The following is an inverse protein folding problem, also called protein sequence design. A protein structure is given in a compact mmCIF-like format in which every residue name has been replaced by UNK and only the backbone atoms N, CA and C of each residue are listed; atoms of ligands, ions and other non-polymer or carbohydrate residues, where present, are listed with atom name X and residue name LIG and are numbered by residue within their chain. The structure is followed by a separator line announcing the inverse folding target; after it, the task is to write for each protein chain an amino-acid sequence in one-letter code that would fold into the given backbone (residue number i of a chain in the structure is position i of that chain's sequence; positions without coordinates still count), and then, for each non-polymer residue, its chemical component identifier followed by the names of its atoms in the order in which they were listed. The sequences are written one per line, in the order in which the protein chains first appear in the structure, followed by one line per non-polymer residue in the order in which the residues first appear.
data_IF_213961058950
#
_entry.id   IF_213961058950
#
_cell.length_a   1.000
_cell.length_b   1.000
_cell.length_c   1.000
_cell.angle_alpha   90.00
_cell.angle_beta   90.00
_cell.angle_gamma   90.00
#
_symmetry.space_group_name_H-M   'P 1'
#
loop_
_entity.id
_entity.type
_entity.pdbx_description
1 polymer ?
#
# COMPACT_ATOMS: atom_id res chain seq x y z
N UNK A 1 22.96 -25.05 3.70
CA UNK A 1 21.82 -23.98 4.10
C UNK A 1 22.02 -22.80 3.06
N UNK A 2 21.21 -22.45 2.40
CA UNK A 2 21.17 -21.22 2.02
C UNK A 2 20.54 -19.79 2.73
N UNK A 3 20.93 -19.24 2.41
CA UNK A 3 20.06 -17.88 3.12
C UNK A 3 19.63 -17.51 2.19
N UNK A 4 18.15 -16.66 3.15
CA UNK A 4 16.80 -16.16 2.32
C UNK A 4 17.82 -15.23 1.49
N UNK A 5 17.77 -14.34 0.29
CA UNK A 5 18.23 -13.54 -0.11
C UNK A 5 17.49 -12.71 -1.34
N UNK A 6 17.45 -11.20 -0.37
CA UNK A 6 16.07 -10.19 -0.87
C UNK A 6 16.10 -10.35 -2.58
N UNK A 7 15.00 -10.42 -2.70
CA UNK A 7 14.89 -10.58 -4.55
C UNK A 7 13.80 -8.72 -4.51
N UNK A 8 14.25 -7.76 -5.53
CA UNK A 8 13.72 -6.47 -6.02
C UNK A 8 12.87 -7.03 -6.79
N UNK A 9 11.49 -6.84 -6.86
CA UNK A 9 10.51 -6.44 -7.47
C UNK A 9 10.48 -5.14 -8.14
N UNK A 10 9.98 -5.28 -9.52
CA UNK A 10 9.85 -3.93 -10.58
C UNK A 10 8.48 -4.30 -10.97
N UNK A 11 7.10 -3.71 -10.56
CA UNK A 11 5.95 -4.01 -11.16
C UNK A 11 5.51 -3.91 -12.56
N UNK A 12 5.19 -4.30 -13.38
CA UNK A 12 5.31 -3.97 -15.01
C UNK A 12 4.81 -2.77 -15.17
N UNK A 13 3.41 -2.63 -14.45
CA UNK A 13 2.29 -1.99 -13.96
C UNK A 13 2.35 -0.33 -13.40
N UNK A 14 3.31 0.17 -12.45
CA UNK A 14 3.32 0.43 -11.72
C UNK A 14 4.64 2.07 -11.94
N UNK A 15 4.50 3.24 -11.85
CA UNK A 15 5.43 4.01 -12.01
C UNK A 15 6.61 3.83 -11.26
N UNK A 16 7.78 4.13 -11.86
CA UNK A 16 9.30 4.13 -11.08
C UNK A 16 9.19 5.24 -10.24
N UNK A 17 9.92 4.30 -8.73
CA UNK A 17 9.73 5.01 -7.67
C UNK A 17 10.20 6.12 -8.09
N UNK A 18 9.95 7.54 -6.62
CA UNK A 18 10.40 8.71 -6.58
C UNK A 18 11.49 9.10 -6.07
N UNK A 19 12.26 8.24 -5.29
CA UNK A 19 13.73 7.92 -5.02
C UNK A 19 14.39 6.89 -5.35
N UNK A 20 15.74 6.82 -4.50
CA UNK A 20 16.03 5.11 -3.90
C UNK A 20 15.91 4.31 -3.24
N UNK A 21 14.59 3.59 -3.64
CA UNK A 21 13.92 3.03 -3.16
C UNK A 21 13.21 2.13 -3.93
N UNK A 22 12.37 0.59 -3.84
CA UNK A 22 11.60 -0.56 -4.86
C UNK A 22 10.33 -0.04 -4.38
N UNK A 23 9.54 -0.51 -5.39
CA UNK A 23 8.12 -0.63 -4.83
C UNK A 23 7.44 -1.83 -3.84
N UNK A 24 8.43 -2.44 -3.93
CA UNK A 24 8.65 -4.31 -3.52
C UNK A 24 9.49 -5.04 -3.35
N UNK A 25 10.21 -5.69 -2.04
CA UNK A 25 11.27 -7.06 -1.94
C UNK A 25 10.50 -8.08 -1.43
N UNK A 26 10.86 -9.01 -2.30
CA UNK A 26 10.56 -10.27 -1.42
C UNK A 26 11.99 -10.73 -0.21
N UNK A 27 11.39 -11.44 0.33
CA UNK A 27 12.62 -12.47 1.16
C UNK A 27 11.64 -13.73 1.75
N UNK A 28 12.07 -14.91 1.53
CA UNK A 28 11.39 -16.12 1.60
C UNK A 28 9.57 -16.07 1.00
N UNK A 29 8.85 -15.73 1.83
CA UNK A 29 7.34 -16.49 1.62
C UNK A 29 6.75 -14.63 1.61
N UNK A 30 8.01 -14.03 1.88
CA UNK A 30 7.15 -12.30 2.47
C UNK A 30 7.46 -11.77 1.62
N UNK A 31 6.43 -11.17 0.93
CA UNK A 31 6.75 -9.88 0.16
C UNK A 31 6.40 -8.00 1.15
N UNK A 32 7.32 -7.14 0.77
CA UNK A 32 7.48 -6.08 1.61
C UNK A 32 7.20 -5.24 0.54
N UNK A 33 6.10 -4.01 0.52
CA UNK A 33 5.31 -3.56 -0.14
C UNK A 33 5.87 -2.02 -0.05
N UNK A 34 6.19 -1.01 -0.62
CA UNK A 34 6.76 0.58 -0.15
C UNK A 34 4.96 1.01 0.17
N UNK A 35 5.05 2.20 0.62
CA UNK A 35 4.14 2.92 1.09
C UNK A 35 3.63 3.39 -0.20
N UNK A 36 2.22 3.54 -0.86
CA UNK A 36 1.73 3.94 -2.19
C UNK A 36 1.25 5.22 -1.78
N UNK A 37 1.15 6.15 -2.80
CA UNK A 37 0.49 7.10 -2.42
C UNK A 37 -0.42 7.71 -3.68
N UNK A 38 -1.18 8.72 -3.85
CA UNK A 38 -1.97 8.71 -4.99
C UNK A 38 -1.68 10.33 -5.89
N UNK A 39 -0.09 9.65 -6.20
CA UNK A 39 0.69 10.85 -6.94
C UNK A 39 -0.16 11.72 -8.07
N UNK A 40 -0.90 11.77 -8.50
CA UNK A 40 -1.96 12.27 -9.62
C UNK A 40 -3.09 12.85 -9.01
N UNK A 41 -3.81 12.46 -7.49
CA UNK A 41 -4.85 12.85 -6.89
C UNK A 41 -4.55 13.64 -5.81
N UNK A 42 -3.06 14.15 -5.86
CA UNK A 42 -2.71 15.10 -4.07
C UNK A 42 -4.06 16.08 -3.86
N UNK A 43 -4.61 17.10 -4.80
CA UNK A 43 -5.46 17.75 -4.28
C UNK A 43 -6.81 17.23 -4.03
N UNK A 44 -7.18 15.91 -4.74
CA UNK A 44 -8.43 15.28 -4.34
C UNK A 44 -9.34 14.79 -3.37
N UNK A 45 -10.30 14.39 -3.13
CA UNK A 45 -10.72 14.46 -1.84
C UNK A 45 -10.37 12.90 -1.19
N UNK A 46 -10.61 12.55 -0.04
CA UNK A 46 -9.74 11.28 0.62
C UNK A 46 -10.39 10.28 -0.19
N UNK A 47 -11.40 10.09 -0.82
CA UNK A 47 -12.16 9.19 -1.06
C UNK A 47 -11.53 8.41 -2.63
N UNK A 48 -11.10 9.52 -3.36
CA UNK A 48 -10.85 8.94 -4.83
C UNK A 48 -8.84 8.87 -4.40
N UNK A 49 -8.48 9.63 -3.22
CA UNK A 49 -7.28 9.58 -2.88
C UNK A 49 -6.95 7.89 -2.56
N UNK A 50 -7.86 7.82 -1.64
CA UNK A 50 -7.67 6.08 -0.83
C UNK A 50 -8.02 5.26 -1.90
N UNK A 51 -8.86 5.43 -2.89
CA UNK A 51 -9.05 4.10 -3.99
C UNK A 51 -8.23 4.08 -4.98
N UNK A 52 -7.25 4.89 -5.63
CA UNK A 52 -5.75 4.92 -6.38
C UNK A 52 -4.72 4.72 -5.43
N UNK A 53 -4.77 4.70 -3.96
CA UNK A 53 -3.75 4.18 -3.25
C UNK A 53 -3.57 2.83 -3.02
N UNK A 54 -5.01 2.37 -3.27
CA UNK A 54 -5.20 0.81 -2.74
C UNK A 54 -5.20 0.14 -4.80
N UNK A 55 -5.61 1.15 -5.80
CA UNK A 55 -5.41 0.54 -6.97
C UNK A 55 -3.84 -0.03 -7.11
N UNK A 56 -3.24 1.45 -6.44
CA UNK A 56 -1.37 0.84 -6.66
C UNK A 56 -0.94 -0.32 -5.42
N UNK A 57 -1.36 -0.79 -4.89
CA UNK A 57 -1.28 -2.07 -4.03
C UNK A 57 -1.86 -3.04 -5.01
N UNK A 58 -2.86 -2.91 -5.41
CA UNK A 58 -3.27 -3.86 -6.00
C UNK A 58 -2.69 -4.38 -6.93
N UNK A 59 -2.20 -3.33 -7.83
CA UNK A 59 -1.07 -3.46 -9.30
C UNK A 59 0.07 -4.31 -8.60
N UNK A 60 0.76 -4.12 -7.31
CA UNK A 60 2.08 -4.58 -7.18
C UNK A 60 1.27 -6.27 -6.49
N UNK A 61 0.82 -6.35 -5.76
CA UNK A 61 -0.17 -7.27 -5.62
C UNK A 61 -0.56 -8.21 -6.54
N UNK A 62 -0.73 -8.21 -7.31
CA UNK A 62 -1.16 -8.63 -9.20
C UNK A 62 -0.04 -9.38 -9.76
N UNK A 63 0.95 -7.97 -9.78
CA UNK A 63 2.22 -8.63 -10.77
C UNK A 63 2.97 -9.71 -10.02
N UNK A 64 2.90 -9.79 -8.42
CA UNK A 64 3.25 -10.97 -7.80
C UNK A 64 2.54 -12.54 -7.88
N UNK A 65 1.57 -12.54 -8.01
CA UNK A 65 0.21 -13.47 -8.78
C UNK A 65 -0.40 -13.72 -7.32
N UNK A 66 -0.61 -12.84 -6.30
CA UNK A 66 -1.38 -12.35 -5.37
C UNK A 66 -2.72 -11.27 -5.73
N UNK A 67 -3.66 -11.38 -4.12
CA UNK A 67 -4.50 -10.66 -3.78
C UNK A 67 -4.99 -10.18 -2.72
N UNK A 68 -5.50 -9.35 -2.34
CA UNK A 68 -5.63 -8.39 -1.01
C UNK A 68 -5.64 -9.79 0.05
N UNK A 69 -6.12 -10.97 0.20
CA UNK A 69 -6.17 -12.02 0.50
C UNK A 69 -4.72 -11.97 1.55
N UNK A 70 -3.95 -11.82 0.77
CA UNK A 70 -2.47 -12.44 0.68
C UNK A 70 -1.77 -11.57 1.55
N UNK A 71 -2.64 -10.35 1.84
CA UNK A 71 -1.83 -9.54 3.08
C UNK A 71 -1.66 -9.68 4.12
N UNK A 72 -0.91 -9.74 5.13
CA UNK A 72 -1.11 -9.97 6.55
C UNK A 72 -0.60 -8.87 7.56
N UNK A 73 -0.21 -7.68 6.97
CA UNK A 73 -0.16 -6.49 7.73
C UNK A 73 -0.62 -5.34 7.11
N UNK A 74 -1.57 -3.81 6.97
CA UNK A 74 -1.03 -2.78 6.35
C UNK A 74 -0.90 -1.83 7.58
N UNK A 75 -0.12 -1.09 6.80
CA UNK A 75 -0.61 0.18 8.26
C UNK A 75 -0.80 1.49 6.99
N UNK A 76 -1.60 2.44 7.47
CA UNK A 76 -2.21 3.39 6.76
C UNK A 76 -2.11 4.70 7.71
N UNK A 77 -1.68 5.66 6.90
CA UNK A 77 -0.89 7.12 7.36
C UNK A 77 -1.80 8.07 6.74
N UNK A 78 -2.15 8.63 7.66
CA UNK A 78 -3.38 9.60 7.24
C UNK A 78 -2.91 11.62 7.85
N UNK A 79 -3.23 12.13 6.73
CA UNK A 79 -2.87 13.59 7.67
C UNK A 79 -3.95 14.55 8.55
N UNK A 80 -5.18 13.74 8.28
CA UNK A 80 -6.41 14.21 8.86
C UNK A 80 -6.95 12.77 9.24
N UNK A 81 -7.30 12.05 10.84
CA UNK A 81 -8.56 11.03 10.77
C UNK A 81 -9.56 11.48 10.90
N UNK A 82 -9.84 12.98 10.78
CA UNK A 82 -10.90 12.99 10.89
C UNK A 82 -12.20 12.42 9.42
N UNK A 83 -11.18 12.01 8.87
CA UNK A 83 -11.18 11.09 7.22
C UNK A 83 -11.27 9.70 7.35
N UNK A 84 -11.42 9.29 8.52
CA UNK A 84 -11.16 7.71 9.29
C UNK A 84 -12.23 6.87 8.50
N UNK A 85 -13.70 7.19 8.87
CA UNK A 85 -14.84 6.80 8.45
C UNK A 85 -14.45 6.71 6.55
N UNK A 86 -14.54 7.78 6.03
CA UNK A 86 -14.70 7.67 4.70
C UNK A 86 -13.39 6.84 4.31
N UNK A 87 -12.19 6.81 4.93
CA UNK A 87 -11.14 5.83 4.16
C UNK A 87 -11.41 4.32 4.57
N UNK A 88 -11.87 3.96 5.54
CA UNK A 88 -12.95 2.85 5.89
C UNK A 88 -13.52 2.39 5.25
N UNK A 89 -14.22 3.43 4.48
CA UNK A 89 -15.39 2.67 3.19
C UNK A 89 -14.66 2.43 1.84
N UNK A 90 -13.65 3.21 1.34
CA UNK A 90 -13.29 2.00 0.39
C UNK A 90 -12.12 1.28 0.64
N UNK A 91 -11.84 1.58 2.33
CA UNK A 91 -10.37 -0.09 2.23
C UNK A 91 -11.27 -1.14 2.23
N UNK A 92 -12.89 -0.85 2.51
CA UNK A 92 -13.51 -2.48 3.11
C UNK A 92 -13.80 -2.51 1.72
N UNK A 93 -14.08 -1.71 0.64
CA UNK A 93 -14.03 -2.52 -0.67
C UNK A 93 -13.05 -3.44 -1.73
N UNK A 94 -11.75 -3.19 -0.91
CA UNK A 94 -10.69 -4.10 -1.16
C UNK A 94 -10.21 -5.77 -0.36
N UNK A 95 -10.55 -5.02 1.25
CA UNK A 95 -10.21 -5.63 2.19
C UNK A 95 -11.38 -6.30 2.83
N UNK A 96 -12.17 -7.71 2.34
CA UNK A 96 -13.43 -8.27 2.45
C UNK A 96 -14.08 -9.09 2.97
N UNK A 97 -12.53 -10.22 3.76
CA UNK A 97 -12.74 -11.14 4.21
C UNK A 97 -11.10 -11.31 5.07
N UNK A 98 -11.07 -11.81 6.14
CA UNK A 98 -9.95 -12.68 6.64
C UNK A 98 -9.45 -11.30 6.78
N UNK A 99 -9.45 -10.51 6.95
CA UNK A 99 -8.69 -8.81 7.21
C UNK A 99 -7.38 -8.64 7.72
N UNK A 100 -6.32 -8.73 6.68
CA UNK A 100 -5.23 -8.49 7.68
C UNK A 100 -4.89 -7.49 9.20
N UNK A 101 -3.84 -7.64 9.84
CA UNK A 101 -3.79 -6.79 11.13
C UNK A 101 -3.49 -5.20 10.39
N UNK A 102 -3.96 -4.42 11.15
CA UNK A 102 -3.98 -3.01 10.68
C UNK A 102 -3.37 -1.71 12.14
N UNK A 103 -2.65 -0.88 11.46
CA UNK A 103 -2.34 0.53 12.32
C UNK A 103 -2.83 1.22 11.14
N UNK A 104 -3.65 2.44 11.98
CA UNK A 104 -3.72 3.66 10.82
C UNK A 104 -3.54 4.89 12.29
N UNK A 105 -2.74 5.55 11.81
CA UNK A 105 -2.08 6.74 12.51
C UNK A 105 -2.40 8.24 11.70
N UNK A 106 -2.37 9.21 12.72
CA UNK A 106 -2.28 10.35 11.84
C UNK A 106 -0.48 10.57 12.06
N UNK A 107 -0.32 11.52 10.83
CA UNK A 107 1.20 12.01 10.66
C UNK A 107 0.97 13.63 10.00
N UNK A 108 2.14 14.17 10.51
CA UNK A 108 2.05 15.71 10.20
C UNK A 108 1.65 15.94 8.87
N UNK A 109 2.41 15.35 7.22
CA UNK A 109 2.81 15.37 6.70
C UNK A 109 3.50 14.10 5.49
N UNK A 110 2.56 13.95 4.19
CA UNK A 110 2.86 13.03 3.59
C UNK A 110 3.56 13.44 2.14
N UNK A 111 4.30 12.84 1.12
CA UNK A 111 4.85 13.36 0.44
C UNK A 111 4.46 13.62 -0.91
N UNK A 112 4.71 14.74 -1.29
CA UNK A 112 3.48 15.11 -2.12
C UNK A 112 2.36 15.91 -2.04
N UNK A 113 2.39 16.09 -0.85
CA UNK A 113 0.65 16.59 -0.34
C UNK A 113 0.19 15.76 -0.49
N UNK A 114 0.23 14.46 -0.13
CA UNK A 114 -0.83 13.63 -0.13
C UNK A 114 -1.83 13.32 1.21
N UNK A 115 -2.58 12.98 1.20
CA UNK A 115 -3.72 12.77 2.36
C UNK A 115 -3.84 11.67 2.83
N UNK A 116 -3.23 10.45 2.19
CA UNK A 116 -3.26 9.18 2.81
C UNK A 116 -2.03 8.37 1.74
N UNK A 117 -1.49 6.89 2.68
CA UNK A 117 -0.07 6.32 2.19
C UNK A 117 -0.57 5.34 2.87
N UNK A 118 -0.35 3.98 2.33
CA UNK A 118 -1.01 2.65 2.46
C UNK A 118 0.33 2.18 2.26
N UNK A 119 1.24 1.25 3.08
CA UNK A 119 1.87 0.68 2.88
C UNK A 119 1.67 -1.16 3.30
N UNK A 120 1.82 -2.80 3.08
CA UNK A 120 1.46 -3.66 3.36
C UNK A 120 2.53 -4.53 2.90
N UNK A 121 2.22 -5.91 4.03
CA UNK A 121 3.76 -6.78 3.85
C UNK A 121 2.31 -8.05 3.61
N UNK A 122 2.65 -8.98 2.26
CA UNK A 122 2.06 -9.71 2.39
C UNK A 122 3.08 -11.18 2.56
N UNK A 123 1.99 -12.49 1.93
CA UNK A 123 2.92 -13.78 2.02
C UNK A 123 2.10 -14.17 0.65
N UNK A 124 3.34 -15.78 -0.07
CA UNK A 124 2.94 -15.59 -1.15
C UNK A 124 1.75 -17.25 -0.39
#
# INVERSE_FOLDING_TARGET
MSASVKTIIKPKNAAAPVGPYNHAVRIGDLLFCSGQIPLDLVSGDIRAQTERVLENVKAILTDQGMAFQNVVKATVFMTNLGDFAVMNEVYARYFTADFPARSTVQVAALPRGANVEIEVVAHY
#
